data_IF_596950975229
#
_entry.id   IF_596950975229
#
_cell.length_a   1.000
_cell.length_b   1.000
_cell.length_c   1.000
_cell.angle_alpha   90.00
_cell.angle_beta   90.00
_cell.angle_gamma   90.00
#
_symmetry.space_group_name_H-M   'P 1'
#
loop_
_entity.id
_entity.type
_entity.pdbx_description
1 polymer ?
#
# COMPACT_ATOMS: atom_id res chain seq x y z
N UNK A 1 -1.29 -5.74 -7.63
CA UNK A 1 -1.59 -5.29 -5.39
C UNK A 1 -2.53 -5.69 -5.37
N UNK A 2 -2.47 -6.33 -3.66
CA UNK A 2 -4.20 -6.11 -3.29
C UNK A 2 -4.28 -4.77 -2.94
N UNK A 3 -5.89 -4.39 -3.00
CA UNK A 3 -6.41 -3.04 -2.27
C UNK A 3 -6.00 -2.99 -1.00
N UNK A 4 -5.57 -1.88 -0.68
CA UNK A 4 -5.36 -1.38 1.04
C UNK A 4 -3.55 -1.63 0.92
N UNK A 5 -2.71 -1.79 0.03
CA UNK A 5 -1.52 -1.37 0.24
C UNK A 5 -1.04 -0.27 -0.10
N UNK A 6 -0.38 0.13 1.28
CA UNK A 6 0.75 1.40 0.93
C UNK A 6 2.04 0.52 0.38
N UNK A 7 2.41 1.86 -0.70
CA UNK A 7 4.05 1.87 -1.24
C UNK A 7 4.32 2.71 -0.37
N UNK A 8 5.86 2.65 0.42
CA UNK A 8 6.30 3.76 1.23
C UNK A 8 8.00 3.72 0.43
N UNK A 9 9.00 4.69 0.13
CA UNK A 9 10.14 4.85 0.36
C UNK A 9 10.78 3.85 1.08
N UNK A 10 11.54 3.10 0.71
CA UNK A 10 12.72 2.59 1.40
C UNK A 10 13.51 2.93 2.36
N UNK A 11 13.86 4.05 1.62
CA UNK A 11 14.77 5.18 2.24
C UNK A 11 14.37 6.07 3.32
N UNK A 12 13.53 7.03 3.32
CA UNK A 12 13.07 8.06 3.62
C UNK A 12 11.35 7.60 4.86
N UNK A 13 11.07 6.55 4.29
CA UNK A 13 9.45 5.41 5.37
C UNK A 13 8.30 6.70 5.00
N UNK A 14 8.53 7.07 3.71
CA UNK A 14 7.48 8.07 3.19
C UNK A 14 6.32 7.64 2.48
N UNK A 15 5.20 7.90 2.45
CA UNK A 15 4.56 7.45 1.90
C UNK A 15 4.26 7.69 0.21
N UNK A 16 4.33 7.01 -0.59
CA UNK A 16 4.29 7.33 -2.23
C UNK A 16 3.10 7.31 -2.25
N UNK A 17 2.16 6.13 -2.14
CA UNK A 17 0.68 5.81 -2.89
C UNK A 17 0.02 4.72 -2.23
N UNK A 18 -1.14 5.32 -1.43
CA UNK A 18 -2.11 3.95 -1.14
C UNK A 18 -3.50 3.83 -1.86
N UNK A 19 -3.02 2.28 -2.36
CA UNK A 19 -3.50 1.48 -3.58
C UNK A 19 -5.24 1.13 -2.62
N UNK A 20 -5.52 2.20 -2.20
CA UNK A 20 -6.91 1.67 -1.85
C UNK A 20 -7.76 1.38 -2.99
N UNK A 21 -7.84 2.45 -3.93
CA UNK A 21 -8.69 2.90 -4.91
C UNK A 21 -7.74 1.68 -6.31
N UNK A 22 -9.04 1.24 -7.47
CA UNK A 22 -8.28 0.31 -8.69
C UNK A 22 -7.82 1.07 -9.60
N UNK A 23 -7.60 2.54 -9.46
CA UNK A 23 -6.84 3.00 -10.26
C UNK A 23 -5.40 2.54 -10.68
N UNK A 24 -4.89 1.82 -12.09
CA UNK A 24 -3.50 1.98 -11.85
C UNK A 24 -2.86 3.28 -11.76
N UNK A 25 -1.66 2.78 -10.77
CA UNK A 25 -0.52 3.32 -10.78
C UNK A 25 1.15 3.32 -11.13
N UNK A 26 1.85 3.96 -11.58
CA UNK A 26 2.76 3.66 -12.31
C UNK A 26 4.05 4.27 -11.30
N UNK A 27 4.67 3.13 -10.48
CA UNK A 27 5.74 3.75 -9.39
C UNK A 27 7.02 4.27 -10.22
N UNK A 28 7.14 3.27 -11.17
CA UNK A 28 8.47 3.35 -12.30
C UNK A 28 8.35 3.61 -13.84
N UNK A 29 8.55 4.04 -14.41
CA UNK A 29 8.77 4.37 -15.58
C UNK A 29 9.83 3.62 -16.61
N UNK A 30 9.46 2.28 -17.56
CA UNK A 30 10.74 2.31 -18.46
C UNK A 30 11.17 3.45 -18.94
N UNK A 31 12.58 2.76 -19.26
CA UNK A 31 13.69 3.49 -20.13
C UNK A 31 13.46 3.52 -21.63
N UNK A 32 13.88 4.72 -21.96
CA UNK A 32 13.75 4.50 -23.75
C UNK A 32 14.22 3.63 -24.61
N UNK A 33 14.04 3.13 -25.52
CA UNK A 33 14.35 1.80 -25.87
C UNK A 33 15.54 2.78 -27.15
N UNK A 34 16.35 1.74 -27.21
CA UNK A 34 18.07 2.42 -28.36
C UNK A 34 17.49 2.34 -29.56
N UNK A 35 18.23 3.11 -30.44
CA UNK A 35 17.84 3.21 -31.93
C UNK A 35 19.30 1.82 -32.87
N UNK A 36 18.57 1.14 -33.73
CA UNK A 36 20.01 0.44 -34.42
C UNK A 36 20.14 1.62 -35.83
N UNK A 37 21.09 1.03 -36.29
CA UNK A 37 22.21 1.59 -37.17
C UNK A 37 21.27 1.85 -38.20
N UNK A 38 20.25 1.35 -38.53
CA UNK A 38 19.30 1.59 -39.71
C UNK A 38 18.46 2.97 -39.51
N UNK A 39 18.06 3.24 -38.05
CA UNK A 39 17.83 4.72 -38.31
C UNK A 39 18.33 6.01 -38.44
N UNK A 40 20.03 5.35 -38.61
CA UNK A 40 20.94 6.14 -38.88
C UNK A 40 21.29 6.71 -40.01
N UNK A 41 20.66 6.03 -40.87
CA UNK A 41 21.23 5.71 -43.04
C UNK A 41 20.83 7.21 -43.41
N UNK A 42 21.75 7.41 -44.14
CA UNK A 42 21.54 8.72 -44.63
C UNK A 42 21.94 8.13 -46.27
N UNK A 43 21.31 9.02 -47.55
CA UNK A 43 21.70 8.43 -48.86
C UNK A 43 23.16 8.30 -49.26
N UNK A 44 24.20 9.08 -48.42
CA UNK A 44 25.69 9.42 -48.67
C UNK A 44 26.23 8.35 -47.76
N UNK A 45 25.04 7.44 -46.77
CA UNK A 45 25.72 6.23 -45.49
C UNK A 45 24.83 5.65 -45.25
N UNK A 46 24.14 5.08 -46.29
CA UNK A 46 23.76 3.74 -46.17
C UNK A 46 23.56 2.23 -44.87
N UNK A 47 25.07 2.73 -44.88
CA UNK A 47 25.15 1.33 -43.63
C UNK A 47 26.29 2.08 -42.82
N UNK A 48 25.55 2.58 -41.51
CA UNK A 48 25.87 3.74 -40.43
C UNK A 48 26.73 2.34 -39.19
N UNK A 49 27.64 2.13 -38.87
CA UNK A 49 28.36 1.30 -38.10
C UNK A 49 28.08 1.23 -36.74
N UNK A 50 27.18 2.16 -36.24
CA UNK A 50 26.54 2.63 -34.69
C UNK A 50 25.05 2.96 -34.94
N UNK A 51 24.88 2.28 -33.46
CA UNK A 51 23.37 2.46 -32.98
C UNK A 51 23.39 3.15 -31.46
N UNK A 52 22.74 3.60 -31.38
CA UNK A 52 22.22 4.38 -29.81
C UNK A 52 21.59 3.51 -28.71
N UNK A 53 22.33 3.64 -28.30
CA UNK A 53 21.98 2.66 -26.80
C UNK A 53 20.67 3.16 -26.07
N UNK A 54 19.88 2.09 -25.74
CA UNK A 54 18.93 2.37 -24.62
C UNK A 54 19.04 2.95 -23.31
N UNK A 55 17.81 3.77 -22.86
CA UNK A 55 18.09 4.46 -21.89
C UNK A 55 17.93 3.55 -20.43
N UNK A 56 18.14 3.82 -19.38
CA UNK A 56 17.93 2.04 -18.49
C UNK A 56 16.72 2.79 -17.96
N UNK A 57 15.69 2.72 -17.10
CA UNK A 57 14.25 2.69 -16.51
C UNK A 57 14.70 3.42 -15.22
N UNK A 58 13.39 3.97 -14.73
CA UNK A 58 13.54 3.92 -13.17
C UNK A 58 13.64 3.17 -12.46
N UNK A 59 14.27 3.10 -11.12
CA UNK A 59 14.68 2.22 -10.23
C UNK A 59 14.33 2.42 -8.92
N UNK A 60 13.27 1.82 -8.08
CA UNK A 60 13.04 2.66 -7.32
C UNK A 60 12.80 1.56 -5.95
N UNK A 61 13.61 1.44 -4.60
CA UNK A 61 13.32 0.70 -3.61
C UNK A 61 12.35 1.10 -2.98
N UNK A 62 10.95 0.17 -2.43
CA UNK A 62 10.23 0.42 -2.17
C UNK A 62 9.60 -0.54 -0.45
N UNK A 63 8.83 -0.22 0.06
CA UNK A 63 8.14 -1.11 1.24
C UNK A 63 7.21 -1.16 0.78
N UNK A 64 6.41 -2.56 0.71
CA UNK A 64 5.09 -3.10 0.38
C UNK A 64 4.24 -3.06 2.07
N UNK A 65 3.62 -2.19 2.40
CA UNK A 65 2.86 -2.95 3.44
C UNK A 65 1.09 -2.90 3.03
N UNK A 66 1.11 -4.18 3.71
CA UNK A 66 -0.22 -4.58 3.07
C UNK A 66 -1.37 -4.12 4.29
N UNK A 67 -2.17 -3.17 4.19
CA UNK A 67 -2.81 -2.51 5.36
C UNK A 67 -4.23 -3.26 5.76
N UNK A 68 -4.41 -3.54 4.63
CA UNK A 68 -6.08 -4.48 4.48
C UNK A 68 -6.15 -6.03 5.13
N UNK A 69 -6.82 -6.17 6.35
CA UNK A 69 -6.97 -7.07 7.06
C UNK A 69 -8.34 -7.70 6.23
N UNK A 70 -9.21 -7.04 7.01
CA UNK A 70 -11.00 -7.02 6.89
C UNK A 70 -11.24 -6.02 6.56
N UNK A 71 -12.83 -6.34 5.68
CA UNK A 71 -14.00 -5.14 6.08
C UNK A 71 -14.33 -4.74 7.47
N UNK A 72 -14.86 -6.31 7.70
CA UNK A 72 -15.42 -6.51 9.14
C UNK A 72 -14.69 -7.48 10.02
N UNK A 73 -14.84 -6.95 11.28
CA UNK A 73 -13.55 -7.62 12.37
C UNK A 73 -14.76 -8.08 13.34
N UNK A 74 -14.79 -9.22 13.87
CA UNK A 74 -15.46 -10.05 14.64
C UNK A 74 -14.88 -10.08 15.97
N UNK A 75 -15.24 -8.92 16.85
CA UNK A 75 -15.11 -9.01 18.33
C UNK A 75 -15.98 -9.91 19.38
N UNK A 76 -15.40 -10.08 20.73
CA UNK A 76 -16.24 -10.95 21.66
C UNK A 76 -15.40 -11.85 22.25
N UNK A 77 -15.87 -12.09 23.55
CA UNK A 77 -15.33 -13.20 24.21
C UNK A 77 -14.75 -14.75 23.51
N UNK A 78 -13.89 -15.03 24.04
CA UNK A 78 -13.56 -16.39 23.67
C UNK A 78 -14.81 -17.69 24.21
N UNK A 79 -14.88 -18.84 23.14
CA UNK A 79 -15.94 -19.66 22.93
C UNK A 79 -17.67 -18.99 22.25
N UNK A 80 -17.83 -17.28 22.47
CA UNK A 80 -18.93 -17.26 21.70
C UNK A 80 -19.02 -17.37 20.30
N UNK A 81 -18.25 -17.88 19.69
CA UNK A 81 -18.66 -18.89 18.54
C UNK A 81 -18.16 -17.76 17.27
N UNK A 82 -17.47 -17.16 17.71
CA UNK A 82 -16.94 -16.35 16.00
C UNK A 82 -16.24 -16.63 14.87
N UNK A 83 -15.25 -17.90 15.54
CA UNK A 83 -14.75 -18.69 14.38
C UNK A 83 -15.66 -19.63 13.74
N UNK A 84 -17.04 -19.74 14.95
CA UNK A 84 -18.09 -20.94 14.11
C UNK A 84 -18.98 -20.10 13.22
N UNK A 85 -19.25 -18.79 13.00
CA UNK A 85 -20.39 -17.72 12.89
C UNK A 85 -18.65 -17.42 11.34
N UNK A 86 -17.69 -17.10 11.55
CA UNK A 86 -16.87 -16.84 10.40
C UNK A 86 -16.77 -17.83 9.29
N UNK A 87 -16.54 -19.29 9.73
CA UNK A 87 -16.97 -20.59 9.28
C UNK A 87 -17.74 -20.66 8.32
N UNK A 88 -19.03 -20.18 8.55
CA UNK A 88 -20.61 -20.76 8.30
C UNK A 88 -20.39 -19.59 7.17
N UNK A 89 -20.36 -18.81 7.60
CA UNK A 89 -20.41 -17.28 6.51
C UNK A 89 -19.86 -17.10 5.33
N UNK A 90 -18.68 -17.68 5.44
CA UNK A 90 -17.29 -17.91 4.45
C UNK A 90 -17.59 -18.76 3.36
N UNK A 91 -17.54 -18.49 2.27
CA UNK A 91 -17.48 -19.47 0.95
C UNK A 91 -16.58 -20.50 0.79
N UNK A 92 -15.49 -20.56 1.47
CA UNK A 92 -14.18 -20.98 1.38
C UNK A 92 -14.05 -21.19 2.92
N UNK A 93 -12.90 -22.55 3.18
CA UNK A 93 -12.56 -22.41 4.87
C UNK A 93 -11.94 -21.38 4.65
N UNK A 94 -12.19 -20.67 6.13
CA UNK A 94 -10.64 -19.31 6.79
C UNK A 94 -9.65 -19.83 6.08
N UNK A 95 -8.61 -19.10 6.25
CA UNK A 95 -7.02 -19.02 5.80
C UNK A 95 -6.74 -18.44 6.92
N UNK A 96 -5.99 -19.13 8.19
CA UNK A 96 -4.73 -18.78 8.37
C UNK A 96 -4.00 -17.39 8.19
N UNK A 97 -3.84 -16.33 8.14
CA UNK A 97 -2.90 -15.43 7.79
C UNK A 97 -1.85 -15.44 8.40
N UNK A 98 -0.62 -16.00 8.00
CA UNK A 98 0.62 -16.18 8.94
C UNK A 98 1.41 -14.57 8.61
N UNK A 99 1.15 -13.68 9.38
CA UNK A 99 2.02 -12.64 8.91
C UNK A 99 2.94 -12.41 9.64
N UNK A 100 4.48 -12.21 9.00
CA UNK A 100 5.96 -11.87 9.86
C UNK A 100 6.05 -11.48 10.54
N UNK A 101 4.79 -10.09 10.85
CA UNK A 101 4.93 -9.26 12.38
C UNK A 101 3.90 -9.26 13.49
N UNK A 102 3.11 -10.74 13.39
CA UNK A 102 1.80 -10.77 14.05
C UNK A 102 1.97 -11.78 15.02
N UNK A 103 2.27 -12.16 16.20
CA UNK A 103 2.40 -13.39 17.47
C UNK A 103 0.85 -14.06 17.56
N UNK A 104 -0.21 -13.10 16.86
CA UNK A 104 -1.45 -13.70 16.88
C UNK A 104 -2.26 -13.87 15.20
N UNK A 105 -2.18 -14.94 14.71
CA UNK A 105 -2.93 -14.74 13.21
C UNK A 105 -4.50 -14.77 13.16
N UNK A 106 -4.87 -13.86 12.29
CA UNK A 106 -6.07 -13.96 12.56
C UNK A 106 -6.88 -14.55 11.51
N UNK A 107 -7.88 -15.45 11.73
CA UNK A 107 -8.70 -16.20 10.78
C UNK A 107 -9.44 -14.95 9.70
N UNK A 108 -9.18 -15.01 8.39
CA UNK A 108 -9.71 -15.02 7.50
C UNK A 108 -10.39 -15.30 6.41
N UNK A 109 -11.91 -14.72 6.36
CA UNK A 109 -13.30 -15.51 5.33
C UNK A 109 -13.72 -14.71 4.18
N UNK A 110 -13.91 -14.96 3.18
CA UNK A 110 -14.62 -14.05 2.39
C UNK A 110 -16.10 -14.50 2.50
N UNK A 111 -16.52 -13.16 2.72
CA UNK A 111 -18.03 -13.67 2.74
C UNK A 111 -19.00 -13.38 1.23
N UNK A 112 -19.51 -13.96 0.42
CA UNK A 112 -20.70 -13.46 -0.50
C UNK A 112 -21.86 -13.13 -0.59
N UNK A 113 -22.05 -12.45 -1.25
CA UNK A 113 -23.84 -11.84 -0.78
C UNK A 113 -24.62 -11.71 -1.77
N UNK A 114 -24.11 -11.60 -3.01
CA UNK A 114 -24.97 -11.82 -4.05
C UNK A 114 -23.79 -11.50 -5.38
N UNK A 115 -23.80 -11.17 -6.46
CA UNK A 115 -23.19 -11.33 -7.67
C UNK A 115 -22.39 -9.60 -7.47
N UNK A 116 -21.10 -10.15 -7.87
CA UNK A 116 -20.23 -8.63 -7.53
C UNK A 116 -19.97 -8.36 -6.25
N UNK A 117 -20.90 -8.66 -5.31
CA UNK A 117 -20.91 -8.30 -3.85
C UNK A 117 -20.44 -9.53 -2.94
N UNK A 118 -19.07 -8.40 -2.38
CA UNK A 118 -18.26 -9.50 -1.45
C UNK A 118 -17.69 -8.92 -0.38
N UNK A 119 -17.53 -8.95 0.80
CA UNK A 119 -16.79 -8.63 1.89
C UNK A 119 -15.77 -9.64 2.41
N UNK A 120 -14.58 -9.14 2.89
CA UNK A 120 -13.35 -9.62 3.92
C UNK A 120 -14.29 -9.92 5.23
N UNK A 121 -14.12 -10.98 6.06
CA UNK A 121 -14.80 -11.02 8.05
C UNK A 121 -13.20 -11.73 8.45
N UNK A 122 -13.09 -10.81 9.53
CA UNK A 122 -11.95 -11.48 10.00
C UNK A 122 -12.20 -11.69 11.52
N UNK A 123 -12.04 -12.94 12.10
CA UNK A 123 -11.70 -13.30 13.16
C UNK A 123 -10.68 -13.03 14.23
N UNK A 124 -11.11 -12.10 15.20
CA UNK A 124 -9.91 -11.37 15.80
C UNK A 124 -9.95 -11.86 17.42
N UNK A 125 -8.67 -13.34 17.49
CA UNK A 125 -8.58 -14.08 18.57
C UNK A 125 -8.17 -12.92 19.42
N UNK A 126 -8.33 -12.94 20.92
CA UNK A 126 -7.52 -12.39 22.00
C UNK A 126 -7.61 -10.91 22.20
N UNK A 127 -8.96 -10.13 21.94
CA UNK A 127 -9.19 -8.97 22.63
C UNK A 127 -9.12 -8.88 24.28
N UNK A 128 -9.27 -10.17 24.91
CA UNK A 128 -9.71 -9.92 26.31
C UNK A 128 -8.90 -10.47 27.41
N UNK A 129 -7.71 -11.35 26.83
CA UNK A 129 -6.65 -11.45 28.10
C UNK A 129 -5.21 -11.03 27.93
N UNK A 130 -5.31 -9.53 28.59
CA UNK A 130 -4.66 -9.29 29.12
C UNK A 130 -3.36 -8.34 28.44
N UNK A 131 -4.52 -7.09 27.52
CA UNK A 131 -3.82 -5.85 26.81
C UNK A 131 -3.86 -5.06 27.55
N UNK A 132 -4.96 -5.10 28.74
CA UNK A 132 -4.58 -3.99 29.88
C UNK A 132 -3.04 -4.12 30.74
N UNK A 133 -2.59 -5.06 30.80
CA UNK A 133 -1.56 -5.78 31.69
C UNK A 133 0.05 -5.01 31.61
N UNK A 134 0.03 -4.32 30.00
CA UNK A 134 1.14 -4.38 29.48
C UNK A 134 2.61 -5.53 28.95
N UNK A 135 1.67 -6.11 28.53
CA UNK A 135 2.49 -7.51 28.23
C UNK A 135 1.93 -7.28 26.70
N UNK A 136 2.99 -6.43 25.60
CA UNK A 136 3.40 -5.77 24.33
C UNK A 136 2.74 -6.58 23.22
N UNK A 137 1.63 -7.26 23.38
CA UNK A 137 1.32 -8.65 21.84
C UNK A 137 0.03 -7.47 21.74
N UNK A 138 -1.12 -6.71 22.68
CA UNK A 138 -1.99 -6.28 22.12
C UNK A 138 -2.11 -5.18 21.09
N UNK A 139 -0.68 -4.17 21.22
CA UNK A 139 -0.79 -3.03 20.32
C UNK A 139 0.02 -3.66 18.63
N UNK A 140 0.12 -4.62 18.97
CA UNK A 140 0.18 -5.16 17.36
C UNK A 140 -0.15 -5.51 16.40
N UNK A 141 -1.54 -6.00 17.26
CA UNK A 141 -3.01 -7.11 16.89
C UNK A 141 -3.61 -5.85 16.25
N UNK A 142 -3.56 -4.78 17.55
CA UNK A 142 -5.04 -3.87 17.06
C UNK A 142 -4.62 -2.87 16.29
N UNK A 143 -3.59 -2.74 15.78
CA UNK A 143 -3.09 -2.32 14.63
C UNK A 143 -4.16 -2.85 13.31
N UNK A 144 -4.49 -4.15 13.36
CA UNK A 144 -5.41 -4.44 12.66
C UNK A 144 -6.69 -4.36 12.65
N UNK A 145 -7.49 -4.37 13.43
CA UNK A 145 -8.52 -3.90 13.97
C UNK A 145 -8.99 -2.35 13.29
N UNK A 146 -7.91 -1.63 13.72
CA UNK A 146 -7.54 -0.35 13.17
C UNK A 146 -8.54 0.29 11.54
N UNK A 147 -8.42 -1.37 11.05
CA UNK A 147 -8.42 -1.29 9.73
C UNK A 147 -9.63 -1.47 9.29
N UNK A 148 -10.81 -2.33 10.40
CA UNK A 148 -11.99 -3.05 9.91
C UNK A 148 -12.83 -1.98 10.02
N UNK A 149 -14.17 -1.50 8.58
CA UNK A 149 -14.95 -0.44 8.85
C UNK A 149 -16.45 -0.44 9.42
N UNK A 150 -16.14 -1.85 9.87
CA UNK A 150 -17.51 -2.35 10.61
C UNK A 150 -17.00 -3.49 11.65
N UNK A 151 -17.36 -3.09 12.73
CA UNK A 151 -17.80 -4.22 13.75
C UNK A 151 -18.61 -5.32 14.05
N UNK A 152 -18.36 -7.03 13.96
CA UNK A 152 -19.27 -7.23 14.52
C UNK A 152 -19.39 -7.94 16.09
N UNK A 153 -19.79 -7.95 16.62
CA UNK A 153 -19.33 -7.98 18.41
C UNK A 153 -20.61 -9.44 18.67
N UNK A 154 -19.86 -10.33 18.95
CA UNK A 154 -20.62 -11.26 19.29
C UNK A 154 -20.70 -12.16 20.39
N UNK A 155 -21.94 -12.21 21.06
CA UNK A 155 -22.39 -12.17 22.29
C UNK A 155 -23.13 -13.72 22.39
N UNK A 156 -22.43 -14.43 23.35
CA UNK A 156 -22.96 -15.65 23.70
C UNK A 156 -24.59 -15.56 25.10
N UNK A 157 -25.54 -15.92 24.61
CA UNK A 157 -26.77 -16.05 25.13
C UNK A 157 -27.31 -17.03 25.82
N UNK A 158 -26.67 -18.20 25.76
CA UNK A 158 -27.14 -19.10 25.79
C UNK A 158 -26.44 -19.65 27.37
N UNK A 159 -26.10 -19.04 27.89
CA UNK A 159 -25.81 -18.61 29.44
C UNK A 159 -24.83 -20.32 29.94
N UNK A 160 -24.01 -20.78 28.77
CA UNK A 160 -23.54 -22.04 29.35
C UNK A 160 -22.18 -21.72 29.47
N UNK A 161 -21.79 -20.97 29.74
CA UNK A 161 -20.15 -20.58 30.20
C UNK A 161 -20.67 -19.88 31.78
N UNK A 162 -21.97 -19.84 32.32
CA UNK A 162 -22.20 -18.73 33.16
C UNK A 162 -22.01 -17.11 33.58
N UNK A 163 -21.78 -16.85 32.03
CA UNK A 163 -21.13 -15.31 32.25
C UNK A 163 -22.78 -14.17 32.20
N UNK A 164 -23.18 -13.11 31.89
CA UNK A 164 -23.88 -12.31 32.20
C UNK A 164 -23.66 -11.76 30.81
N UNK A 165 -24.50 -11.80 29.70
CA UNK A 165 -24.81 -11.43 28.57
C UNK A 165 -24.59 -9.70 28.12
N UNK A 166 -24.80 -8.85 29.48
CA UNK A 166 -24.80 -7.62 29.14
C UNK A 166 -24.23 -7.36 29.67
N UNK A 167 -22.95 -7.56 30.67
CA UNK A 167 -21.45 -7.67 31.21
C UNK A 167 -20.51 -7.89 30.92
N UNK A 168 -21.02 -9.02 29.41
CA UNK A 168 -19.56 -9.78 28.46
C UNK A 168 -19.92 -8.26 27.76
N UNK A 169 -20.96 -7.84 27.13
CA UNK A 169 -20.71 -6.72 26.04
C UNK A 169 -20.12 -5.52 26.53
N UNK A 170 -20.81 -5.24 28.03
CA UNK A 170 -20.12 -3.78 28.28
C UNK A 170 -18.97 -3.46 28.38
N UNK A 171 -18.08 -5.02 29.34
CA UNK A 171 -16.50 -5.10 28.83
C UNK A 171 -15.52 -4.94 27.67
N UNK A 172 -16.16 -5.90 26.58
CA UNK A 172 -15.66 -5.22 25.11
C UNK A 172 -15.91 -4.02 25.26
N UNK A 173 -16.81 -3.74 25.13
CA UNK A 173 -16.53 -1.71 24.49
C UNK A 173 -16.04 -0.97 25.43
N UNK A 174 -15.66 -1.29 26.80
CA UNK A 174 -14.67 -0.39 27.82
C UNK A 174 -13.19 -0.70 27.57
N UNK A 175 -13.34 -1.95 27.20
CA UNK A 175 -11.53 -2.61 26.43
C UNK A 175 -11.40 -1.51 24.85
N UNK A 176 -12.30 -1.79 24.07
CA UNK A 176 -12.13 -1.07 22.78
C UNK A 176 -11.84 0.70 23.03
N UNK A 177 -12.41 1.08 24.04
CA UNK A 177 -12.34 2.80 24.60
C UNK A 177 -10.90 2.81 25.24
N UNK A 178 -10.88 2.07 26.00
CA UNK A 178 -9.20 1.99 26.70
C UNK A 178 -8.28 2.03 25.76
N UNK A 179 -8.54 1.00 24.68
CA UNK A 179 -7.61 0.81 23.56
C UNK A 179 -7.22 1.93 22.49
N UNK A 180 -8.32 2.45 21.80
CA UNK A 180 -8.55 3.53 21.09
C UNK A 180 -9.93 3.92 21.35
N UNK A 181 -9.87 4.95 21.59
CA UNK A 181 -11.02 6.29 21.39
C UNK A 181 -11.88 5.75 20.01
N UNK A 182 -10.84 5.77 18.72
CA UNK A 182 -11.68 5.61 17.30
C UNK A 182 -12.02 4.27 17.28
N UNK A 183 -11.50 3.31 17.60
CA UNK A 183 -12.46 2.20 17.59
C UNK A 183 -13.54 2.10 18.41
N UNK A 184 -13.79 3.08 19.51
CA UNK A 184 -14.88 2.80 20.24
C UNK A 184 -16.06 3.46 19.89
N UNK A 185 -15.93 4.47 18.87
CA UNK A 185 -16.64 5.10 17.73
C UNK A 185 -16.95 4.20 16.38
N UNK A 186 -16.20 3.36 16.17
CA UNK A 186 -16.81 2.50 15.14
C UNK A 186 -17.89 2.28 15.15
N UNK A 187 -18.74 1.75 13.97
CA UNK A 187 -20.41 1.41 13.90
C UNK A 187 -19.75 -0.06 14.02
N UNK A 188 -21.02 -0.99 15.01
CA UNK A 188 -20.94 -2.21 15.46
C UNK A 188 -22.10 -2.62 14.76
N UNK A 189 -22.32 -4.35 14.77
CA UNK A 189 -23.69 -4.80 14.79
C UNK A 189 -23.58 -6.01 15.94
N UNK A 190 -24.75 -5.85 17.10
CA UNK A 190 -24.15 -6.99 17.79
C UNK A 190 -25.04 -7.86 17.69
N UNK A 191 -24.60 -9.40 17.92
CA UNK A 191 -24.87 -10.80 17.28
C UNK A 191 -24.74 -11.45 19.28
N UNK A 192 -26.14 -11.64 19.05
CA UNK A 192 -27.03 -13.10 20.31
C UNK A 192 -26.34 -14.12 19.75
N UNK A 193 -25.40 -15.06 19.66
CA UNK A 193 -25.29 -16.29 19.49
C UNK A 193 -25.25 -17.14 20.27
N UNK A 194 -25.67 -18.42 19.53
CA UNK A 194 -26.07 -19.24 20.33
C UNK A 194 -27.75 -19.72 20.96
N UNK A 195 -28.47 -19.28 20.24
CA UNK A 195 -29.80 -18.63 20.69
C UNK A 195 -30.84 -20.69 20.80
N UNK A 196 -29.70 -21.39 19.70
CA UNK A 196 -30.25 -23.00 19.45
C UNK A 196 -30.33 -23.55 20.95
N UNK A 197 -29.21 -23.04 22.04
CA UNK A 197 -29.16 -23.25 22.74
C UNK A 197 -29.22 -22.92 24.32
N UNK A 198 -29.96 -21.69 23.57
CA UNK A 198 -30.35 -20.42 25.10
C UNK A 198 -31.35 -21.49 26.13
N UNK A 199 -31.24 -21.43 27.31
CA UNK A 199 -31.95 -21.97 27.89
C UNK A 199 -32.89 -20.72 29.00
N UNK A 200 -32.67 -19.92 28.77
CA UNK A 200 -33.83 -18.34 29.44
C UNK A 200 -33.55 -17.60 28.28
N UNK A 201 -35.39 -17.02 27.86
CA UNK A 201 -35.01 -16.31 26.99
C UNK A 201 -35.04 -14.80 27.42
N UNK A 202 -35.16 -15.15 28.92
CA UNK A 202 -34.85 -13.63 29.26
C UNK A 202 -33.26 -12.48 29.49
N UNK A 203 -32.51 -13.64 28.67
CA UNK A 203 -31.03 -12.94 28.54
C UNK A 203 -31.10 -12.67 27.54
N UNK A 204 -32.04 -13.17 26.23
CA UNK A 204 -31.64 -12.32 25.27
C UNK A 204 -32.60 -10.59 24.85
N UNK A 205 -33.50 -10.52 25.82
CA UNK A 205 -34.35 -9.22 25.95
C UNK A 205 -33.54 -8.15 26.90
N UNK A 206 -33.37 -9.11 27.61
CA UNK A 206 -32.35 -8.32 29.03
C UNK A 206 -30.86 -7.07 27.71
N UNK A 207 -30.26 -8.21 26.73
CA UNK A 207 -29.30 -7.73 26.03
C UNK A 207 -29.60 -6.77 24.99
N UNK A 208 -30.95 -7.16 24.64
CA UNK A 208 -31.61 -6.72 23.60
C UNK A 208 -31.98 -5.23 23.92
N UNK A 209 -32.70 -4.38 25.18
CA UNK A 209 -32.90 -3.75 25.76
C UNK A 209 -31.55 -2.72 26.06
N UNK A 210 -30.51 -3.46 26.33
CA UNK A 210 -29.42 -2.78 26.69
C UNK A 210 -29.00 -2.27 25.45
N UNK A 211 -28.34 -2.66 24.40
CA UNK A 211 -28.04 -2.60 23.50
C UNK A 211 -29.13 -1.77 21.93
N UNK A 212 -29.84 -1.69 22.43
CA UNK A 212 -31.11 -1.00 21.63
C UNK A 212 -30.93 0.62 22.12
N UNK A 213 -30.46 0.59 23.58
CA UNK A 213 -30.90 2.02 24.27
C UNK A 213 -28.99 2.30 24.31
N UNK A 214 -28.23 1.48 24.07
CA UNK A 214 -26.68 2.34 23.61
C UNK A 214 -26.73 2.62 21.58
N UNK A 215 -27.59 2.05 21.44
CA UNK A 215 -28.40 2.85 19.72
C UNK A 215 -27.39 1.67 18.44
N UNK A 216 -27.12 0.23 19.17
CA UNK A 216 -26.32 -0.57 18.29
C UNK A 216 -27.60 -1.55 18.08
N UNK A 217 -27.69 -1.72 16.24
CA UNK A 217 -28.71 -2.87 16.26
C UNK A 217 -28.25 -4.76 16.24
N UNK A 218 -28.96 -5.34 16.88
CA UNK A 218 -29.09 -6.29 17.36
C UNK A 218 -29.57 -7.55 16.76
N UNK A 219 -28.83 -8.40 16.22
CA UNK A 219 -29.48 -10.02 15.53
C UNK A 219 -29.48 -11.02 16.48
N UNK A 220 -30.00 -11.51 16.35
CA UNK A 220 -30.38 -13.18 17.08
C UNK A 220 -29.87 -14.28 16.53
N UNK A 221 -29.46 -15.07 16.26
CA UNK A 221 -28.90 -16.40 15.18
C UNK A 221 -28.29 -17.46 16.40
N UNK A 222 -28.49 -18.62 15.80
CA UNK A 222 -27.51 -19.66 16.13
C UNK A 222 -26.08 -19.95 14.69
N UNK A 223 -25.30 -19.45 14.82
CA UNK A 223 -23.80 -20.30 13.85
C UNK A 223 -24.27 -21.61 13.76
N UNK A 224 -24.20 -22.47 14.51
CA UNK A 224 -24.18 -23.89 14.41
C UNK A 224 -25.35 -24.39 14.16
N UNK A 225 -26.35 -23.90 14.42
CA UNK A 225 -27.70 -24.10 12.94
C UNK A 225 -27.71 -23.40 11.62
N UNK A 226 -27.05 -22.23 11.72
CA UNK A 226 -26.89 -21.56 10.34
C UNK A 226 -28.77 -21.04 10.76
N UNK A 227 -28.76 -20.51 11.73
CA UNK A 227 -30.44 -19.82 11.62
C UNK A 227 -29.56 -18.15 11.85
N UNK A 228 -30.44 -17.36 11.55
CA UNK A 228 -30.24 -15.64 11.21
C UNK A 228 -28.94 -15.02 10.52
N UNK A 229 -27.99 -16.50 9.61
CA UNK A 229 -26.75 -15.64 9.34
C UNK A 229 -26.66 -15.03 8.42
N UNK A 230 -28.06 -15.53 7.32
CA UNK A 230 -28.13 -14.93 5.77
C UNK A 230 -28.75 -13.67 6.19
N UNK A 231 -29.26 -13.47 7.06
CA UNK A 231 -29.84 -11.73 7.46
C UNK A 231 -28.87 -10.61 8.13
N UNK A 232 -27.77 -11.21 8.98
CA UNK A 232 -26.54 -10.98 9.28
C UNK A 232 -25.83 -10.33 7.63
N UNK A 233 -25.49 -11.25 7.45
CA UNK A 233 -24.65 -11.10 6.31
C UNK A 233 -25.38 -10.02 5.41
N UNK A 234 -26.62 -10.02 4.64
CA UNK A 234 -27.30 -8.84 3.83
C UNK A 234 -27.33 -7.53 5.37
N UNK A 235 -27.43 -7.36 6.10
CA UNK A 235 -27.67 -6.24 6.33
C UNK A 235 -25.89 -5.45 7.09
N UNK A 236 -24.88 -6.44 7.43
CA UNK A 236 -23.41 -6.16 6.95
C UNK A 236 -23.27 -5.33 6.30
N UNK A 237 -23.50 -6.12 4.57
CA UNK A 237 -23.24 -5.56 3.08
C UNK A 237 -24.12 -4.36 3.14
N UNK A 238 -25.17 -4.11 3.05
CA UNK A 238 -25.89 -2.68 3.39
C UNK A 238 -25.35 -1.86 4.42
N UNK A 239 -24.70 -1.87 5.36
CA UNK A 239 -24.36 -0.79 6.53
C UNK A 239 -22.95 -0.70 5.99
N UNK A 240 -21.71 -1.98 5.16
CA UNK A 240 -20.62 -1.72 4.63
C UNK A 240 -20.75 -0.29 3.39
N UNK A 241 -21.88 -0.77 2.72
CA UNK A 241 -22.31 0.29 1.48
C UNK A 241 -22.49 1.84 1.82
N UNK A 242 -22.48 2.26 3.04
CA UNK A 242 -23.30 3.38 3.60
C UNK A 242 -22.38 3.60 3.99
N UNK A 243 -20.79 3.19 4.33
CA UNK A 243 -19.99 3.42 5.38
C UNK A 243 -18.97 4.11 4.50
N UNK A 244 -18.13 5.44 4.29
CA UNK A 244 -16.59 5.54 3.93
C UNK A 244 -15.59 4.49 3.73
N UNK A 245 -15.25 4.30 2.96
CA UNK A 245 -13.80 3.65 2.57
C UNK A 245 -12.57 4.23 3.50
N UNK A 246 -12.25 2.73 3.87
CA UNK A 246 -11.26 2.74 4.77
C UNK A 246 -10.57 3.70 4.16
N UNK A 247 -10.07 4.57 5.47
CA UNK A 247 -8.82 6.42 5.78
C UNK A 247 -7.59 6.01 4.56
N UNK A 248 -7.96 6.59 3.62
CA UNK A 248 -6.80 6.98 1.91
C UNK A 248 -5.76 7.70 3.13
N UNK A 249 -4.58 7.15 2.79
CA UNK A 249 -3.49 8.46 2.95
C UNK A 249 -2.93 9.23 1.82
N UNK A 250 -2.84 10.08 2.54
CA UNK A 250 -2.11 11.23 1.62
C UNK A 250 -0.81 10.89 0.87
N UNK A 251 0.00 10.96 -0.84
CA UNK A 251 0.87 10.79 -0.66
C UNK A 251 1.58 12.06 -0.23
N UNK A 252 3.05 11.64 0.89
CA UNK A 252 3.76 12.57 1.60
C UNK A 252 4.90 12.35 0.69
N UNK A 253 5.46 11.51 -0.35
CA UNK A 253 6.59 11.68 -1.28
C UNK A 253 6.45 11.80 -2.37
N UNK A 254 7.79 13.29 -2.30
CA UNK A 254 7.77 14.10 -3.61
C UNK A 254 8.88 13.30 -3.99
N UNK A 255 8.76 13.41 -5.35
CA UNK A 255 9.46 12.72 -6.19
C UNK A 255 10.94 14.30 -6.20
N UNK A 256 12.28 13.64 -5.76
CA UNK A 256 13.50 14.29 -5.98
C UNK A 256 13.71 14.38 -7.54
N UNK A 257 13.62 15.25 -8.26
CA UNK A 257 14.63 14.39 -9.51
C UNK A 257 16.03 13.89 -9.55
N UNK A 258 16.24 12.63 -10.03
CA UNK A 258 17.44 12.22 -9.24
C UNK A 258 18.73 13.52 -9.84
N UNK A 259 19.63 13.78 -8.94
CA UNK A 259 20.95 14.86 -8.86
C UNK A 259 21.37 13.75 -9.71
N UNK A 260 22.00 14.85 -10.86
CA UNK A 260 23.24 14.38 -12.13
C UNK A 260 24.09 14.24 -10.96
N UNK A 261 24.35 13.35 -10.93
CA UNK A 261 26.26 13.17 -10.11
C UNK A 261 27.13 13.38 -11.17
N UNK A 262 27.51 14.45 -11.20
CA UNK A 262 28.71 15.04 -12.18
C UNK A 262 29.90 14.91 -11.50
N UNK A 263 29.99 14.27 -10.80
CA UNK A 263 31.64 13.97 -9.50
C UNK A 263 32.39 12.84 -10.62
N UNK A 264 31.38 11.91 -11.03
CA UNK A 264 32.21 10.50 -11.94
C UNK A 264 33.31 11.37 -12.77
N UNK A 265 34.60 10.52 -13.02
CA UNK A 265 35.28 11.62 -14.00
C UNK A 265 34.55 11.46 -15.60
N UNK A 266 34.91 12.41 -16.39
CA UNK A 266 34.98 12.15 -17.72
C UNK A 266 36.04 11.41 -18.31
N UNK A 267 36.05 10.36 -19.45
CA UNK A 267 37.41 10.10 -20.13
C UNK A 267 37.09 10.88 -21.35
N UNK A 268 38.29 11.62 -21.61
CA UNK A 268 38.73 12.65 -22.36
C UNK A 268 39.86 12.15 -23.41
N UNK A 269 39.57 11.61 -24.89
CA UNK A 269 40.92 11.11 -25.44
C UNK A 269 40.50 12.07 -26.72
N UNK A 270 42.33 12.76 -27.35
CA UNK A 270 42.48 13.19 -27.76
C UNK A 270 42.89 12.85 -29.43
N UNK A 271 42.07 13.04 -30.66
CA UNK A 271 42.98 12.12 -31.75
C UNK A 271 42.34 13.99 -33.01
N UNK A 272 43.90 13.87 -33.24
CA UNK A 272 44.43 15.33 -33.81
C UNK A 272 43.89 16.66 -33.33
N UNK A 273 43.13 17.20 -33.89
CA UNK A 273 42.17 18.53 -33.25
C UNK A 273 41.28 17.89 -32.73
N UNK A 274 40.69 17.00 -32.45
CA UNK A 274 39.58 16.23 -31.78
C UNK A 274 39.40 16.03 -30.54
N UNK A 275 39.12 16.53 -29.19
CA UNK A 275 38.33 16.12 -28.47
C UNK A 275 37.17 15.35 -27.91
N UNK A 276 37.35 13.67 -27.70
CA UNK A 276 36.34 12.84 -27.37
C UNK A 276 35.90 12.92 -26.14
N UNK A 277 34.67 13.51 -25.84
CA UNK A 277 34.58 13.23 -24.13
C UNK A 277 33.73 11.98 -24.19
N UNK A 278 33.89 11.18 -23.11
CA UNK A 278 32.69 10.40 -22.62
C UNK A 278 32.57 9.88 -21.65
N UNK A 279 31.46 9.83 -20.72
CA UNK A 279 31.20 9.30 -19.20
C UNK A 279 29.89 9.10 -19.22
N UNK A 280 29.47 8.54 -17.96
CA UNK A 280 27.97 7.66 -17.99
C UNK A 280 26.97 8.76 -17.37
N UNK A 281 27.46 10.23 -16.63
CA UNK A 281 26.62 11.05 -16.16
C UNK A 281 26.67 12.25 -17.67
N UNK A 282 27.42 11.67 -18.64
CA UNK A 282 27.02 12.56 -19.81
C UNK A 282 25.90 12.41 -21.07
N UNK A 283 26.33 11.03 -20.97
CA UNK A 283 25.65 10.22 -21.44
C UNK A 283 24.45 10.21 -21.35
N UNK A 284 23.92 10.09 -20.06
CA UNK A 284 22.93 10.44 -19.34
C UNK A 284 21.93 12.07 -19.67
N UNK A 285 22.83 13.06 -19.35
CA UNK A 285 22.50 14.26 -19.58
C UNK A 285 21.67 14.86 -21.09
N UNK A 286 23.07 13.84 -22.49
CA UNK A 286 22.34 14.27 -23.71
C UNK A 286 21.24 13.20 -24.12
N UNK A 287 20.78 12.21 -23.32
CA UNK A 287 20.24 11.43 -23.97
C UNK A 287 18.73 12.23 -23.47
N UNK A 288 18.73 12.77 -22.44
CA UNK A 288 17.50 13.35 -21.73
C UNK A 288 17.19 14.77 -22.35
N UNK A 289 18.19 15.93 -22.64
CA UNK A 289 18.13 16.75 -23.91
C UNK A 289 17.48 17.08 -24.75
N UNK A 290 16.27 17.98 -25.03
CA UNK A 290 16.24 17.64 -26.50
C UNK A 290 16.70 19.29 -27.27
N UNK A 291 17.70 19.04 -28.05
CA UNK A 291 18.55 19.56 -28.85
C UNK A 291 17.57 20.54 -29.62
N UNK A 292 16.22 20.46 -30.17
CA UNK A 292 15.74 21.17 -30.44
C UNK A 292 14.78 22.55 -30.01
N UNK A 293 14.83 22.12 -28.84
CA UNK A 293 14.45 23.51 -27.72
C UNK A 293 15.70 24.10 -27.18
N UNK A 294 14.43 25.16 -26.62
CA UNK A 294 15.89 26.55 -26.12
C UNK A 294 16.67 26.65 -25.03
N UNK A 295 15.14 25.87 -24.13
CA UNK A 295 15.43 25.76 -22.86
C UNK A 295 16.48 24.40 -22.36
N UNK A 296 16.19 23.62 -22.88
CA UNK A 296 16.71 21.95 -23.05
C UNK A 296 18.34 22.43 -23.34
N UNK A 297 18.45 23.19 -24.29
CA UNK A 297 20.10 23.63 -24.61
C UNK A 297 20.76 24.30 -23.67
N UNK A 298 19.84 25.29 -23.09
CA UNK A 298 20.64 26.36 -21.89
C UNK A 298 21.01 25.43 -21.06
N UNK A 299 20.08 24.40 -20.09
CA UNK A 299 20.20 23.69 -19.24
C UNK A 299 21.83 22.36 -19.54
N UNK A 300 21.73 22.19 -20.65
CA UNK A 300 22.58 21.14 -21.16
C UNK A 300 24.04 22.01 -20.98
N UNK A 301 23.85 23.16 -21.59
CA UNK A 301 25.30 24.27 -21.48
C UNK A 301 25.36 24.67 -20.63
N UNK A 302 24.96 24.62 -19.26
CA UNK A 302 25.18 25.33 -17.89
C UNK A 302 25.80 23.85 -17.53
N UNK A 303 24.84 22.65 -17.30
CA UNK A 303 25.37 21.70 -16.87
C UNK A 303 26.76 21.01 -17.09
N UNK A 304 27.12 21.00 -18.68
CA UNK A 304 28.68 21.24 -18.65
C UNK A 304 29.44 22.36 -18.42
N UNK A 305 29.09 23.35 -18.22
CA UNK A 305 29.87 24.23 -17.36
C UNK A 305 30.11 23.74 -15.80
N UNK A 306 28.87 23.88 -15.40
CA UNK A 306 29.13 23.51 -13.46
C UNK A 306 30.02 21.95 -14.02
N UNK A 307 30.18 21.43 -14.50
CA UNK A 307 30.65 20.29 -14.35
C UNK A 307 32.62 20.26 -14.58
N UNK A 308 33.00 21.28 -14.73
CA UNK A 308 34.12 21.64 -15.07
C UNK A 308 34.73 21.09 -15.97
N UNK A 309 34.17 20.25 -17.32
CA UNK A 309 34.51 19.92 -18.94
C UNK A 309 35.52 20.99 -19.31
N UNK A 310 35.08 22.19 -19.09
CA UNK A 310 35.26 23.41 -20.26
C UNK A 310 36.71 23.59 -19.66
N UNK A 311 37.03 23.84 -18.19
CA UNK A 311 38.57 24.11 -17.49
C UNK A 311 39.03 22.67 -17.59
N UNK A 312 38.70 21.56 -18.05
CA UNK A 312 39.73 20.15 -17.69
C UNK A 312 40.23 20.52 -19.64
N UNK A 313 39.52 21.34 -20.41
CA UNK A 313 39.53 20.62 -21.67
C UNK A 313 40.87 21.60 -22.27
N UNK A 314 40.73 22.86 -21.43
CA UNK A 314 41.96 24.24 -21.16
C UNK A 314 43.51 23.61 -20.53
N UNK A 315 43.08 22.61 -19.47
CA UNK A 315 44.19 22.26 -19.05
C UNK A 315 44.84 21.37 -20.12
N UNK A 316 44.18 20.72 -20.75
CA UNK A 316 44.31 19.83 -22.24
C UNK A 316 45.28 20.64 -23.35
N UNK A 317 44.61 21.69 -23.18
CA UNK A 317 45.48 22.63 -24.38
C UNK A 317 44.74 22.85 -25.48
N UNK A 318 43.35 22.95 -25.73
CA UNK A 318 42.32 22.76 -26.61
C UNK A 318 42.27 24.30 -26.89
N UNK A 319 42.36 24.72 -28.35
CA UNK A 319 42.67 25.85 -28.46
C UNK A 319 41.10 26.59 -29.85
N UNK A 320 40.83 27.96 -29.81
CA UNK A 320 39.39 27.85 -30.68
C UNK A 320 39.69 27.51 -32.10
N UNK A 321 38.66 26.71 -32.64
CA UNK A 321 38.24 26.31 -34.08
C UNK A 321 38.47 24.97 -33.65
N UNK A 322 39.22 23.62 -32.46
CA UNK A 322 39.39 22.80 -32.09
C UNK A 322 37.96 22.55 -32.02
N UNK A 323 37.59 20.87 -32.19
CA UNK A 323 36.29 20.11 -31.94
C UNK A 323 36.20 19.28 -31.02
N UNK A 324 35.14 19.63 -30.49
CA UNK A 324 34.97 18.65 -29.20
C UNK A 324 33.33 17.54 -29.66
N UNK A 325 33.51 16.68 -29.60
CA UNK A 325 32.81 15.20 -29.65
C UNK A 325 32.38 15.18 -28.61
N UNK A 326 31.32 15.04 -27.95
CA UNK A 326 30.43 14.33 -27.25
C UNK A 326 29.26 13.42 -27.91
N UNK A 327 29.82 12.36 -27.85
CA UNK A 327 29.41 10.83 -28.11
C UNK A 327 28.54 11.24 -29.84
N UNK A 328 27.59 11.44 -30.13
CA UNK A 328 26.96 12.12 -31.63
C UNK A 328 27.08 13.75 -31.43
N UNK A 329 27.15 14.59 -30.96
CA UNK A 329 27.12 16.04 -30.80
C UNK A 329 28.85 16.58 -31.26
N UNK A 330 28.82 17.23 -31.76
CA UNK A 330 30.19 18.03 -32.20
C UNK A 330 30.02 19.41 -32.36
N UNK A 331 30.75 20.01 -31.72
CA UNK A 331 30.90 21.34 -31.84
C UNK A 331 31.81 22.36 -31.71
N UNK A 332 32.55 23.07 -32.67
CA UNK A 332 33.56 23.76 -32.68
C UNK A 332 33.91 24.65 -31.14
N UNK A 333 34.96 24.38 -30.66
CA UNK A 333 35.45 25.09 -29.25
C UNK A 333 35.64 26.61 -29.20
N UNK A 334 35.11 27.36 -28.84
CA UNK A 334 35.15 29.13 -28.52
C UNK A 334 35.48 29.00 -27.43
N UNK A 335 36.42 29.80 -27.19
CA UNK A 335 36.95 30.34 -25.59
C UNK A 335 35.76 31.71 -24.89
#
# INVERSE_FOLDING_TARGET
MPRGTLVRDAETNEIIKDMSSSEPYVLCRGGKGGWGNCHFATPTRQVPRFAKAGLPGESHDVILELKLLADVGLIGFPNVGKSTLLSVVSKARPKIANYHFTTLYPNLGVVYVDEGVSFVMADIPGIIEGAADGAGLGHDFLRHIDRCRLLVHVVDVSGSEGRDPVADFDAINAELAQYSPELATRPQIVVANKTDVMEDEALLEKLRAHVEEAGYPLFALSAASHTGTRELVLKIAEKLSTLPPVTVYEPEYVPRPPKLDTSAPLNITVDDNTYIVEGPWLERLMANVNFSDYESRMYFDKMLRESGLFARLEEMGIQDGDIVSLYNLEFEYQH
#
